data_IF_701209783768
#
_entry.id   IF_701209783768
#
_cell.length_a   1.000
_cell.length_b   1.000
_cell.length_c   1.000
_cell.angle_alpha   90.00
_cell.angle_beta   90.00
_cell.angle_gamma   90.00
#
_symmetry.space_group_name_H-M   'P 1'
#
loop_
_entity.id
_entity.type
_entity.pdbx_description
1 polymer ?
#
# COMPACT_ATOMS: atom_id res chain seq x y z
N UNK A 1 9.86 -7.07 3.31
CA UNK A 1 8.55 -6.92 3.34
C UNK A 1 8.54 -6.41 1.74
N UNK A 2 7.17 -6.34 0.72
CA UNK A 2 7.18 -6.38 -0.58
C UNK A 2 7.34 -5.16 -0.46
N UNK A 3 8.17 -4.27 -1.63
CA UNK A 3 8.39 -2.45 -2.03
C UNK A 3 7.62 -2.60 -3.37
N UNK A 4 6.61 -1.47 -3.40
CA UNK A 4 6.19 -1.20 -5.02
C UNK A 4 6.77 0.00 -5.32
N UNK A 5 7.80 0.01 -5.55
CA UNK A 5 8.55 1.67 -6.46
C UNK A 5 9.22 2.25 -4.78
N UNK A 6 8.59 3.31 -4.19
CA UNK A 6 9.10 3.98 -3.31
C UNK A 6 7.78 4.02 -2.38
N UNK A 7 7.68 2.48 -2.14
CA UNK A 7 5.97 2.11 -1.07
C UNK A 7 6.58 0.98 -0.73
N UNK A 8 6.48 1.52 0.69
CA UNK A 8 6.87 0.17 1.36
C UNK A 8 5.20 -0.64 1.80
N UNK A 9 4.82 -2.05 1.15
CA UNK A 9 3.16 -2.55 1.95
C UNK A 9 3.45 -2.94 3.26
N UNK A 10 2.57 -2.94 3.99
CA UNK A 10 2.76 -3.24 5.35
C UNK A 10 1.68 -4.40 5.67
N UNK A 11 0.32 -3.64 6.03
CA UNK A 11 -0.89 -4.80 5.57
C UNK A 11 -1.83 -4.35 4.54
N UNK A 12 -2.86 -5.14 4.83
CA UNK A 12 -4.04 -5.30 3.59
C UNK A 12 -5.16 -4.42 4.87
N UNK A 13 -5.59 -3.14 4.25
CA UNK A 13 -7.06 -3.19 5.23
C UNK A 13 -8.16 -2.62 4.27
N UNK A 14 -8.27 -3.57 3.35
CA UNK A 14 -9.61 -4.12 2.28
C UNK A 14 -9.45 -4.70 1.38
N UNK A 15 -10.39 -5.59 0.49
CA UNK A 15 -10.69 -5.88 -0.16
C UNK A 15 -12.07 -6.43 -0.87
N UNK A 16 -11.97 -6.19 -2.24
CA UNK A 16 -13.30 -6.02 -3.14
C UNK A 16 -13.24 -6.72 -4.32
N UNK A 17 -14.38 -6.67 -5.05
CA UNK A 17 -14.21 -7.07 -6.10
C UNK A 17 -13.04 -6.43 -7.29
N UNK A 18 -12.61 -4.98 -7.10
CA UNK A 18 -11.86 -4.22 -7.73
C UNK A 18 -10.79 -4.46 -7.44
N UNK A 19 -10.10 -5.37 -6.80
CA UNK A 19 -8.88 -5.72 -6.09
C UNK A 19 -8.59 -5.38 -4.88
N UNK A 20 -7.66 -5.25 -4.03
CA UNK A 20 -6.74 -5.19 -2.76
C UNK A 20 -6.14 -3.72 -2.41
N UNK A 21 -6.73 -3.33 -1.16
CA UNK A 21 -5.89 -2.41 -0.89
C UNK A 21 -5.17 -2.52 0.71
N UNK A 22 -4.31 -2.03 0.37
CA UNK A 22 -2.58 -2.21 1.36
C UNK A 22 -2.63 -0.87 2.26
N UNK A 23 -2.27 -1.00 3.43
CA UNK A 23 -1.54 0.42 3.86
C UNK A 23 -0.23 0.25 3.46
N UNK A 24 0.85 1.35 3.52
CA UNK A 24 1.43 1.63 3.26
C UNK A 24 2.64 2.74 3.60
N UNK A 25 3.77 2.68 3.53
CA UNK A 25 4.61 3.70 3.86
C UNK A 25 5.22 4.50 2.60
N UNK A 26 5.11 5.72 2.28
CA UNK A 26 5.77 6.38 1.47
C UNK A 26 6.84 6.92 2.03
N UNK A 27 8.44 6.03 1.48
CA UNK A 27 9.21 6.08 2.09
C UNK A 27 10.27 7.52 1.17
N UNK A 28 9.82 8.23 0.89
CA UNK A 28 10.64 9.46 0.72
C UNK A 28 9.53 10.83 0.94
N UNK A 29 8.16 10.52 1.33
CA UNK A 29 7.69 11.75 2.39
C UNK A 29 7.36 11.39 3.22
N UNK A 30 7.53 10.34 3.97
CA UNK A 30 7.66 9.51 5.69
C UNK A 30 6.09 9.57 5.83
N UNK A 31 5.08 9.63 5.43
CA UNK A 31 3.72 9.00 5.47
C UNK A 31 3.41 8.54 5.00
N UNK A 32 1.82 7.39 5.80
CA UNK A 32 1.24 6.61 5.69
C UNK A 32 0.04 6.97 4.37
N UNK A 33 0.04 5.56 3.63
CA UNK A 33 -0.71 5.97 2.46
C UNK A 33 -1.71 4.41 2.48
N UNK A 34 -2.88 4.45 1.49
CA UNK A 34 -3.04 3.38 0.97
C UNK A 34 -3.11 3.29 -0.37
N UNK A 35 -2.80 2.04 -0.93
CA UNK A 35 -2.37 1.87 -2.11
C UNK A 35 -3.50 1.01 -2.41
N UNK A 36 -4.27 1.11 -3.83
CA UNK A 36 -5.21 -0.29 -4.28
C UNK A 36 -4.50 -0.64 -5.51
N UNK A 37 -4.34 -2.10 -5.55
CA UNK A 37 -3.87 -2.90 -6.29
C UNK A 37 -5.20 -3.33 -7.43
N UNK A 38 -4.77 -3.49 -8.36
CA UNK A 38 -6.38 -3.83 -9.12
C UNK A 38 -5.74 -5.31 -9.79
#
# INVERSE_FOLDING_TARGET
MPTLSHYRLEHEIGRGAMGIVYRAVDTRLGRTVAIKVL
#
